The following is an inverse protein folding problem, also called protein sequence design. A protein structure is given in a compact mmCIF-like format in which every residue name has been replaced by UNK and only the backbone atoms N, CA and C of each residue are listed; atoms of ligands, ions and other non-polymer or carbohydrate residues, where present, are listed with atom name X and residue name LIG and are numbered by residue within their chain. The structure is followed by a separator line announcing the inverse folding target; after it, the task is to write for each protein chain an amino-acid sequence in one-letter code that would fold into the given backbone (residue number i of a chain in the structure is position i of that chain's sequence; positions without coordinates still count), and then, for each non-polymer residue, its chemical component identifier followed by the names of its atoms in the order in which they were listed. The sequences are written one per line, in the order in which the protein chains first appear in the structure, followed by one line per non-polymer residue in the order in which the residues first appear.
data_IF_949327200343
#
_entry.id   IF_949327200343
#
_cell.length_a   1.000
_cell.length_b   1.000
_cell.length_c   1.000
_cell.angle_alpha   90.00
_cell.angle_beta   90.00
_cell.angle_gamma   90.00
#
_symmetry.space_group_name_H-M   'P 1'
#
loop_
_entity.id
_entity.type
_entity.pdbx_description
1 polymer ?
#
# COMPACT_ATOMS: atom_id res chain seq x y z
N UNK A 1 3.08 -10.94 -3.70
CA UNK A 1 2.14 -10.12 -3.38
C UNK A 1 1.40 -9.64 -1.91
N UNK A 2 0.49 -9.05 -1.38
CA UNK A 2 0.21 -8.82 -0.44
C UNK A 2 -0.68 -10.15 -0.06
N UNK A 3 -1.31 -11.05 -1.19
CA UNK A 3 -2.15 -12.06 -1.07
C UNK A 3 -1.17 -13.46 -0.69
N UNK A 4 0.17 -13.44 -1.05
CA UNK A 4 1.54 -13.86 -0.54
C UNK A 4 1.58 -14.32 0.84
N UNK A 5 2.04 -12.30 1.03
CA UNK A 5 2.24 -11.98 2.17
C UNK A 5 0.88 -12.37 3.82
N UNK A 6 -0.12 -12.58 2.78
CA UNK A 6 -1.25 -12.86 3.98
C UNK A 6 -1.44 -14.42 4.10
N UNK A 7 -0.78 -15.07 3.04
CA UNK A 7 -0.60 -16.92 3.26
C UNK A 7 0.05 -16.97 4.37
N UNK A 8 1.58 -16.31 4.42
CA UNK A 8 2.52 -16.38 5.28
C UNK A 8 2.31 -15.75 6.79
N UNK A 9 1.00 -14.79 7.13
CA UNK A 9 0.68 -14.85 8.47
C UNK A 9 0.11 -15.90 9.18
N UNK A 10 0.27 -15.74 10.23
CA UNK A 10 -0.46 -16.95 11.58
C UNK A 10 -1.73 -16.67 11.28
N UNK A 11 -2.48 -17.70 12.03
CA UNK A 11 -4.22 -17.08 12.36
C UNK A 11 -4.13 -16.25 14.00
N UNK A 12 -2.74 -16.32 14.34
CA UNK A 12 -2.49 -15.05 15.45
C UNK A 12 -2.07 -14.04 15.06
N UNK A 13 -1.57 -13.89 13.75
CA UNK A 13 -0.67 -12.55 13.27
C UNK A 13 -2.17 -11.91 12.52
N UNK A 14 -3.19 -12.56 12.16
CA UNK A 14 -4.11 -12.40 11.65
C UNK A 14 -5.61 -11.55 12.53
N UNK A 15 -5.38 -11.94 13.71
CA UNK A 15 -6.25 -12.06 15.34
C UNK A 15 -6.10 -10.36 15.59
N UNK A 16 -6.88 -9.40 15.41
CA UNK A 16 -6.73 -8.05 15.67
C UNK A 16 -7.07 -7.75 17.34
N UNK A 17 -6.47 -7.83 18.00
CA UNK A 17 -6.71 -6.85 19.03
C UNK A 17 -6.48 -5.52 19.16
N UNK A 18 -7.00 -4.35 18.18
CA UNK A 18 -7.25 -3.55 17.82
C UNK A 18 -8.39 -3.26 18.83
N UNK A 19 -8.56 -1.97 19.54
CA UNK A 19 -9.56 -1.68 19.99
C UNK A 19 -9.95 -0.54 19.00
N UNK A 20 -11.18 -0.87 18.36
CA UNK A 20 -11.44 -0.02 17.41
C UNK A 20 -13.22 0.14 17.93
N UNK A 21 -13.40 1.56 18.77
CA UNK A 21 -14.98 1.48 19.60
C UNK A 21 -15.78 1.56 17.91
N UNK A 22 -14.92 3.08 17.59
CA UNK A 22 -15.75 3.81 16.68
C UNK A 22 -15.89 3.00 15.28
N UNK A 23 -15.17 2.00 15.13
CA UNK A 23 -14.67 0.97 13.87
C UNK A 23 -14.21 2.41 12.42
N UNK A 24 -13.23 2.82 12.92
CA UNK A 24 -12.85 3.82 11.87
C UNK A 24 -11.51 3.23 10.86
N UNK A 25 -10.59 1.97 11.81
CA UNK A 25 -9.47 1.82 11.33
C UNK A 25 -9.95 0.32 10.09
N UNK A 26 -11.46 -0.07 10.62
CA UNK A 26 -11.98 -1.05 9.56
C UNK A 26 -12.79 -0.15 8.65
N UNK A 27 -13.25 1.02 8.53
CA UNK A 27 -13.96 1.95 7.57
C UNK A 27 -12.60 1.92 6.63
N UNK A 28 -11.66 2.57 7.31
CA UNK A 28 -10.72 3.07 6.64
C UNK A 28 -9.76 2.06 5.44
N UNK A 29 -9.71 0.72 5.88
CA UNK A 29 -9.71 -0.07 5.39
C UNK A 29 -10.05 -0.70 4.53
N UNK A 30 -11.24 -0.61 4.10
CA UNK A 30 -12.78 -1.04 3.54
C UNK A 30 -12.99 -0.05 2.52
N UNK A 31 -12.99 1.30 2.92
CA UNK A 31 -12.48 2.53 1.66
C UNK A 31 -11.10 2.42 0.95
N UNK A 32 -10.16 1.96 1.63
CA UNK A 32 -8.66 1.40 0.80
C UNK A 32 -8.36 0.42 0.02
N UNK A 33 -9.72 -0.87 0.09
CA UNK A 33 -9.71 -1.73 -0.84
C UNK A 33 -10.73 -1.32 -2.00
N UNK A 34 -11.98 -0.66 -1.02
CA UNK A 34 -12.42 -0.78 -2.39
C UNK A 34 -12.23 0.48 -3.60
N UNK A 35 -10.99 1.62 -3.15
CA UNK A 35 -10.91 2.43 -4.20
C UNK A 35 -9.15 1.88 -4.59
N UNK A 36 -8.67 1.25 -4.36
CA UNK A 36 -7.43 0.21 -4.77
C UNK A 36 -7.62 -0.78 -4.98
N UNK A 37 -8.18 -1.55 -5.59
CA UNK A 37 -7.80 -2.99 -6.09
C UNK A 37 -6.64 -3.56 -6.19
N UNK A 38 -5.74 -4.17 -5.54
CA UNK A 38 -4.60 -4.76 -5.71
C UNK A 38 -3.76 -3.83 -4.14
N UNK A 39 -3.68 -3.91 -3.28
CA UNK A 39 -2.39 -3.51 -2.25
C UNK A 39 -2.39 -1.79 -2.13
N UNK A 40 -3.67 -1.01 -2.05
CA UNK A 40 -3.67 0.04 -2.25
C UNK A 40 -2.85 0.57 -3.91
N UNK A 41 -2.61 -0.14 -4.58
CA UNK A 41 -2.10 0.52 -5.77
C UNK A 41 -3.83 0.62 -6.54
N UNK A 42 -3.87 2.08 -7.33
CA UNK A 42 -4.61 2.03 -7.67
C UNK A 42 -5.18 0.84 -8.85
N UNK A 43 -6.36 -0.27 -8.74
CA UNK A 43 -7.17 -0.79 -9.60
C UNK A 43 -6.96 -0.76 -11.10
N UNK A 44 -6.14 -0.41 -11.96
CA UNK A 44 -5.95 -0.12 -13.17
C UNK A 44 -6.89 1.16 -13.48
N UNK A 45 -7.19 1.77 -12.61
CA UNK A 45 -8.45 2.49 -12.87
C UNK A 45 -7.73 4.43 -13.30
N UNK A 46 -6.84 4.77 -13.03
CA UNK A 46 -6.56 5.72 -14.15
C UNK A 46 -6.19 5.31 -15.17
N UNK A 47 -6.98 5.17 -15.82
CA UNK A 47 -7.71 4.57 -17.34
C UNK A 47 -6.33 4.99 -18.50
N UNK A 48 -5.16 4.80 -18.48
CA UNK A 48 -3.82 4.69 -19.29
C UNK A 48 -4.34 4.56 -20.68
N UNK A 49 -4.96 5.83 -21.13
CA UNK A 49 -5.47 5.70 -22.87
C UNK A 49 -4.30 5.73 -23.52
N UNK A 50 -2.92 5.13 -23.37
CA UNK A 50 -1.92 4.30 -24.29
C UNK A 50 -1.01 5.75 -24.54
N UNK A 51 -1.51 7.31 -24.50
CA UNK A 51 -0.87 8.39 -24.98
C UNK A 51 -0.75 9.29 -23.82
N UNK A 52 -0.26 8.73 -22.22
CA UNK A 52 0.02 9.17 -21.36
C UNK A 52 2.24 9.71 -21.47
N UNK A 53 2.72 11.09 -21.57
CA UNK A 53 3.64 11.10 -21.64
C UNK A 53 4.73 10.15 -20.14
N UNK A 54 5.47 9.89 -20.96
CA UNK A 54 6.63 9.49 -19.87
C UNK A 54 6.46 9.73 -18.31
N UNK A 55 6.34 11.04 -17.91
CA UNK A 55 6.24 11.94 -17.25
C UNK A 55 4.41 12.03 -16.21
N UNK A 56 3.93 11.32 -17.01
CA UNK A 56 2.74 11.42 -16.24
C UNK A 56 2.47 9.77 -15.81
N UNK A 57 3.14 8.92 -16.29
CA UNK A 57 3.32 7.48 -16.08
C UNK A 57 4.02 7.26 -14.86
N UNK A 58 5.26 8.14 -14.32
CA UNK A 58 6.21 8.24 -13.56
C UNK A 58 5.15 8.83 -12.54
N UNK A 59 4.41 9.78 -12.39
CA UNK A 59 3.82 10.66 -11.32
C UNK A 59 2.30 9.66 -10.71
N UNK A 60 2.30 8.73 -11.92
CA UNK A 60 0.95 7.96 -11.53
C UNK A 60 1.37 6.58 -10.68
N UNK A 61 2.44 6.47 -11.06
CA UNK A 61 3.66 5.29 -10.24
C UNK A 61 3.62 5.88 -9.04
N UNK A 62 4.31 6.79 -8.68
CA UNK A 62 4.38 7.04 -7.24
C UNK A 62 3.33 7.50 -6.67
N UNK A 63 2.39 7.91 -7.55
CA UNK A 63 0.57 7.96 -6.29
C UNK A 63 0.78 6.52 -6.30
N UNK A 64 0.71 5.61 -7.13
CA UNK A 64 0.45 4.28 -6.44
C UNK A 64 1.05 3.80 -5.38
N UNK A 65 2.35 3.83 -5.22
CA UNK A 65 3.71 3.48 -4.42
C UNK A 65 2.84 4.27 -2.72
N UNK A 66 2.73 5.52 -2.90
CA UNK A 66 2.07 6.45 -1.69
C UNK A 66 0.74 5.93 -1.13
N UNK A 67 -0.45 5.53 -2.13
CA UNK A 67 -1.54 4.34 -1.75
C UNK A 67 -1.00 2.89 -1.11
N UNK A 68 -0.38 2.30 -1.49
CA UNK A 68 0.38 1.06 -1.20
C UNK A 68 0.49 1.05 0.60
N UNK A 69 1.87 2.30 0.95
CA UNK A 69 2.54 2.71 1.84
C UNK A 69 1.36 3.10 2.75
N UNK A 70 0.21 4.11 2.84
CA UNK A 70 -1.01 4.06 3.38
C UNK A 70 -1.58 3.47 4.19
N UNK A 71 -1.94 2.27 2.74
CA UNK A 71 -2.39 0.68 3.31
C UNK A 71 -1.95 -0.23 3.93
N UNK A 72 -0.41 -0.01 3.80
CA UNK A 72 0.47 -0.64 4.70
C UNK A 72 0.80 -0.19 6.58
N UNK A 73 0.48 1.24 6.42
CA UNK A 73 0.70 1.89 7.61
C UNK A 73 -0.62 1.40 8.53
N UNK A 74 -1.97 1.52 7.72
CA UNK A 74 -3.21 1.23 8.28
C UNK A 74 -3.38 -0.05 8.90
N UNK A 75 -2.99 -1.30 8.18
CA UNK A 75 -2.86 -2.47 8.52
C UNK A 75 -2.09 -2.78 9.66
N UNK A 76 -1.04 -2.02 9.75
CA UNK A 76 0.43 -2.49 11.23
C UNK A 76 0.22 -2.87 11.94
N UNK A 77 -0.88 -1.41 12.62
CA UNK A 77 -1.28 -1.26 13.93
C UNK A 77 -2.52 -2.46 14.03
N UNK A 78 -3.32 -3.53 13.61
CA UNK A 78 -3.92 -4.44 13.46
C UNK A 78 -3.21 -5.83 14.24
N UNK A 79 -1.81 -5.78 13.76
CA UNK A 79 -1.31 -7.22 13.59
C UNK A 79 -0.99 -6.94 15.09
N UNK A 80 -1.12 -8.48 16.01
CA UNK A 80 -1.19 -8.32 17.22
C UNK A 80 0.66 -8.83 17.22
N UNK A 81 1.33 -9.72 16.21
CA UNK A 81 2.41 -10.16 16.38
C UNK A 81 3.43 -9.24 16.24
N UNK A 82 4.57 -9.38 16.71
CA UNK A 82 6.40 -8.45 16.30
C UNK A 82 6.57 -9.12 14.82
N UNK A 83 5.98 -10.00 14.63
CA UNK A 83 7.05 -11.01 13.05
C UNK A 83 5.88 -10.27 12.31
N UNK A 84 4.68 -10.06 12.40
CA UNK A 84 3.62 -9.39 11.10
C UNK A 84 4.26 -7.77 11.19
N UNK A 85 4.02 -6.90 12.36
CA UNK A 85 4.22 -5.96 12.43
C UNK A 85 5.73 -5.93 11.72
N UNK A 86 7.20 -6.52 11.47
CA UNK A 86 7.98 -6.52 10.89
C UNK A 86 8.07 -6.78 9.45
N UNK A 87 7.26 -7.95 9.39
CA UNK A 87 6.87 -7.74 7.48
C UNK A 87 6.64 -6.75 6.84
N UNK A 88 5.47 -6.05 7.90
CA UNK A 88 5.05 -5.08 7.32
C UNK A 88 5.50 -3.70 7.21
N UNK A 89 6.48 -3.78 8.03
CA UNK A 89 7.38 -2.27 8.12
C UNK A 89 8.34 -2.54 6.72
N UNK A 90 9.00 -3.79 6.70
CA UNK A 90 9.67 -4.13 5.70
C UNK A 90 10.00 -3.63 4.37
N UNK A 91 7.88 -4.05 3.85
CA UNK A 91 7.21 -3.43 3.17
C UNK A 91 6.91 -1.91 2.72
N UNK A 92 6.85 -1.23 3.86
CA UNK A 92 6.57 -0.14 4.10
C UNK A 92 8.26 0.47 3.21
N UNK A 93 8.95 0.44 3.90
CA UNK A 93 10.28 0.40 3.83
C UNK A 93 10.61 0.39 2.12
N UNK A 94 10.16 -0.57 1.29
CA UNK A 94 10.20 -1.49 -0.17
C UNK A 94 9.58 -0.20 -0.47
N UNK A 95 8.40 0.32 -0.52
CA UNK A 95 7.50 1.17 -1.11
C UNK A 95 8.19 2.66 -0.98
N UNK A 96 8.84 3.02 -0.09
CA UNK A 96 9.34 4.14 0.23
C UNK A 96 10.18 4.13 -0.70
N UNK A 97 11.06 3.22 -0.70
CA UNK A 97 12.52 3.17 -1.82
C UNK A 97 12.23 3.70 -3.32
N UNK A 98 10.89 2.75 -3.90
CA UNK A 98 10.14 3.09 -5.24
C UNK A 98 9.85 4.25 -5.37
N UNK A 99 9.30 4.95 -3.96
CA UNK A 99 8.96 6.50 -4.11
C UNK A 99 10.44 7.24 -4.61
N UNK A 100 11.12 7.21 -4.00
CA UNK A 100 12.66 7.70 -4.20
C UNK A 100 13.54 7.70 -5.39
N UNK A 101 13.09 6.33 -5.40
CA UNK A 101 13.58 5.49 -7.44
C UNK A 101 13.16 6.65 -8.39
N UNK A 102 11.65 6.64 -8.48
CA UNK A 102 10.90 6.82 -9.13
C UNK A 102 10.84 8.41 -9.59
N UNK A 103 10.68 9.29 -8.38
CA UNK A 103 10.83 10.56 -8.18
C UNK A 103 11.88 11.19 -8.58
N UNK A 104 13.52 10.35 -8.76
CA UNK A 104 14.58 10.86 -9.45
C UNK A 104 14.58 10.80 -10.30
N UNK A 105 13.91 10.00 -11.07
CA UNK A 105 13.55 9.22 -12.89
C UNK A 105 12.96 10.75 -13.12
N UNK A 106 11.68 10.70 -12.31
CA UNK A 106 10.98 12.39 -12.62
C UNK A 106 11.71 13.27 -13.31
N UNK A 107 12.25 13.52 -11.81
CA UNK A 107 13.29 14.55 -11.64
C UNK A 107 14.48 14.88 -12.80
N UNK A 108 14.77 13.97 -13.62
CA UNK A 108 16.03 13.65 -14.69
C UNK A 108 15.53 14.00 -15.91
N UNK A 109 13.90 14.19 -15.82
CA UNK A 109 13.04 14.22 -16.73
C UNK A 109 13.03 15.52 -17.26
N UNK A 110 12.84 16.37 -16.46
CA UNK A 110 12.93 18.09 -16.20
C UNK A 110 13.74 19.18 -16.94
#
# INVERSE_FOLDING_TARGET
TFSDMRKELSAEDKASNLFDPDNEVAQYLQTMADFHGIEGKASSTEKLTGNESVAEILKIAIQAEKNSIAFYVGIKDMLTSKSGKRKIRDIIIEEMAHVSTIGGKLQALS
#
